data_IF_205681038531
#
_entry.id   IF_205681038531
#
_cell.length_a   1.000
_cell.length_b   1.000
_cell.length_c   1.000
_cell.angle_alpha   90.00
_cell.angle_beta   90.00
_cell.angle_gamma   90.00
#
_symmetry.space_group_name_H-M   'P 1'
#
loop_
_entity.id
_entity.type
_entity.pdbx_description
1 polymer ?
#
# COMPACT_ATOMS: atom_id res chain seq x y z
N UNK A 1 0.51 -24.26 8.57
CA UNK A 1 1.71 -24.27 7.54
C UNK A 1 2.14 -22.49 8.23
N UNK A 2 2.35 -22.38 9.17
CA UNK A 2 3.24 -21.23 9.82
C UNK A 2 2.39 -20.39 9.03
N UNK A 3 1.24 -19.35 8.45
CA UNK A 3 1.21 -18.00 7.29
C UNK A 3 1.64 -16.90 8.39
N UNK A 4 0.85 -17.05 9.50
CA UNK A 4 1.24 -15.91 10.33
C UNK A 4 2.57 -15.37 10.41
N UNK A 5 3.74 -16.56 10.75
CA UNK A 5 4.81 -16.55 11.21
C UNK A 5 5.72 -15.80 9.39
N UNK A 6 5.23 -16.38 8.81
CA UNK A 6 5.37 -16.36 7.21
C UNK A 6 5.67 -14.69 7.27
N UNK A 7 4.29 -13.92 7.65
CA UNK A 7 4.07 -12.87 7.44
C UNK A 7 5.11 -11.80 8.54
N UNK A 8 4.68 -12.51 9.41
CA UNK A 8 5.90 -11.76 10.52
C UNK A 8 7.16 -11.51 10.00
N UNK A 9 7.74 -12.80 9.87
CA UNK A 9 9.11 -13.05 8.81
C UNK A 9 9.37 -12.07 7.63
N UNK A 10 8.66 -12.08 7.02
CA UNK A 10 8.47 -11.26 5.71
C UNK A 10 8.52 -9.66 6.43
N UNK A 11 7.87 -9.34 7.27
CA UNK A 11 7.87 -7.42 7.28
C UNK A 11 8.80 -7.60 8.15
N UNK A 12 9.61 -7.85 9.16
CA UNK A 12 10.96 -7.64 9.76
C UNK A 12 11.99 -8.28 8.75
N UNK A 13 12.01 -8.84 7.71
CA UNK A 13 13.24 -8.93 6.98
C UNK A 13 12.84 -7.68 6.32
N UNK A 14 11.81 -6.99 5.51
CA UNK A 14 11.45 -5.99 5.19
C UNK A 14 12.16 -4.69 5.83
N UNK A 15 11.93 -4.73 7.16
CA UNK A 15 12.56 -3.64 8.17
C UNK A 15 13.95 -3.26 8.26
N UNK A 16 14.78 -4.96 7.91
CA UNK A 16 16.12 -4.89 8.09
C UNK A 16 16.99 -4.52 6.65
N UNK A 17 16.57 -4.84 5.49
CA UNK A 17 17.01 -4.53 4.41
C UNK A 17 17.70 -3.09 4.47
N UNK A 18 19.11 -3.06 4.21
CA UNK A 18 19.87 -1.48 3.77
C UNK A 18 19.79 -1.41 2.00
N UNK A 19 18.60 -1.87 1.55
CA UNK A 19 18.43 -1.87 0.19
C UNK A 19 17.41 -0.77 -0.37
N UNK A 20 16.77 -0.02 -1.08
CA UNK A 20 15.84 0.67 -1.68
C UNK A 20 14.97 -0.53 -1.45
N UNK A 21 13.51 -0.33 -1.13
CA UNK A 21 11.99 -1.02 -1.15
C UNK A 21 10.99 0.13 -2.04
N UNK A 22 10.42 -0.28 -3.13
CA UNK A 22 9.37 0.27 -3.11
C UNK A 22 8.49 -0.61 -3.56
N UNK A 23 7.24 -0.50 -2.97
CA UNK A 23 6.14 -1.37 -3.29
C UNK A 23 4.75 -0.94 -4.20
N UNK A 24 3.98 -1.64 -4.68
CA UNK A 24 2.91 -1.07 -6.05
C UNK A 24 1.93 -1.63 -6.00
N UNK A 25 1.08 -1.36 -5.13
CA UNK A 25 -0.50 -1.97 -5.00
C UNK A 25 -1.03 -1.70 -6.41
N UNK A 26 -1.46 -2.62 -6.96
CA UNK A 26 -1.63 -2.90 -8.58
C UNK A 26 -3.14 -3.22 -8.78
N UNK A 27 -4.25 -3.61 -7.70
CA UNK A 27 -5.29 -4.24 -7.74
C UNK A 27 -5.38 -4.30 -6.01
N UNK A 28 -5.73 -5.67 -5.87
CA UNK A 28 -6.37 -5.43 -4.70
C UNK A 28 -5.14 -6.17 -3.44
N UNK A 29 -5.01 -4.97 -2.38
CA UNK A 29 -4.44 -5.28 -1.01
C UNK A 29 -4.92 -5.48 0.15
N UNK A 30 -4.57 -7.27 0.04
CA UNK A 30 -5.56 -7.44 0.97
C UNK A 30 -4.92 -7.68 2.36
N UNK A 31 -4.81 -7.13 3.62
CA UNK A 31 -4.78 -7.40 4.77
C UNK A 31 -3.57 -7.70 5.56
N UNK A 32 -3.26 -8.66 6.20
CA UNK A 32 -1.46 -9.10 6.56
C UNK A 32 -1.26 -10.18 5.41
N UNK A 33 -1.30 -10.50 4.16
CA UNK A 33 -0.74 -10.91 2.55
C UNK A 33 -0.41 -9.53 2.10
N UNK A 34 -1.05 -8.59 1.79
CA UNK A 34 -0.46 -7.31 1.64
C UNK A 34 0.72 -6.65 1.95
N UNK A 35 0.40 -6.29 3.29
CA UNK A 35 1.53 -5.51 4.08
C UNK A 35 2.70 -6.05 3.98
N UNK A 36 3.18 -7.56 4.20
CA UNK A 36 4.12 -8.59 4.30
C UNK A 36 5.46 -8.17 3.00
N UNK A 37 4.49 -7.35 2.22
CA UNK A 37 5.17 -6.74 0.79
C UNK A 37 5.07 -5.33 0.86
N UNK A 38 4.46 -4.82 1.55
CA UNK A 38 4.40 -3.83 1.28
C UNK A 38 5.00 -2.36 2.57
N UNK A 39 5.72 -3.60 3.45
CA UNK A 39 6.74 -3.19 4.44
C UNK A 39 8.19 -2.20 3.66
N UNK A 40 7.55 -1.10 2.84
CA UNK A 40 8.95 -0.32 2.03
C UNK A 40 9.18 0.98 2.09
N UNK A 41 10.29 1.47 1.55
CA UNK A 41 10.55 2.92 1.73
C UNK A 41 9.43 3.50 1.03
N UNK A 42 8.69 3.05 0.20
CA UNK A 42 8.06 3.80 -1.02
C UNK A 42 6.83 2.96 -0.83
N UNK A 43 5.72 3.50 -1.10
CA UNK A 43 4.46 2.42 -1.37
C UNK A 43 3.36 3.59 -2.12
N UNK A 44 3.57 2.79 -3.11
CA UNK A 44 2.16 3.94 -4.19
C UNK A 44 0.88 3.11 -4.46
N UNK A 45 0.08 3.58 -5.01
CA UNK A 45 -1.10 2.71 -5.43
C UNK A 45 -1.51 3.09 -6.55
N UNK A 46 -2.22 2.30 -7.69
CA UNK A 46 -2.75 2.59 -8.76
C UNK A 46 -3.72 3.70 -8.43
N UNK A 47 -4.63 4.57 -9.15
CA UNK A 47 -5.94 4.82 -8.78
C UNK A 47 -7.13 4.23 -8.36
N UNK A 48 -7.30 3.03 -8.68
CA UNK A 48 -8.37 2.39 -8.54
C UNK A 48 -7.99 1.14 -8.12
N UNK A 49 -7.16 1.16 -7.67
CA UNK A 49 -6.24 -0.01 -6.27
C UNK A 49 -7.03 -0.02 -4.84
N UNK A 50 -7.38 -0.84 -4.21
CA UNK A 50 -7.78 -0.83 -2.89
C UNK A 50 -6.78 -1.42 -1.97
N UNK A 51 -6.63 -1.24 -0.29
CA UNK A 51 -5.54 -1.83 0.18
C UNK A 51 -6.27 -1.45 1.17
N UNK A 52 -6.82 -2.81 2.06
CA UNK A 52 -7.76 -3.07 3.09
C UNK A 52 -7.35 -3.69 4.13
N UNK A 53 -7.65 -3.92 5.87
CA UNK A 53 -6.97 -4.55 6.80
C UNK A 53 -7.91 -5.90 6.49
N UNK A 54 -9.51 -5.90 6.04
CA UNK A 54 -10.39 -6.76 5.78
C UNK A 54 -10.83 -6.80 4.42
N UNK A 55 -11.44 -7.88 3.78
CA UNK A 55 -12.64 -7.17 2.85
C UNK A 55 -13.95 -6.98 3.33
N UNK A 56 -14.45 -5.92 2.88
CA UNK A 56 -15.46 -5.07 3.47
C UNK A 56 -16.76 -5.79 3.39
N UNK A 57 -16.79 -7.39 2.70
CA UNK A 57 -17.88 -8.01 3.19
C UNK A 57 -17.80 -8.71 4.04
N UNK A 58 -16.48 -8.98 4.53
CA UNK A 58 -16.23 -10.13 5.77
C UNK A 58 -16.48 -8.83 7.11
N UNK A 59 -16.08 -7.73 6.79
CA UNK A 59 -16.60 -6.90 7.62
C UNK A 59 -18.27 -6.56 8.14
N UNK A 60 -18.72 -6.35 6.71
CA UNK A 60 -20.42 -6.23 6.74
C UNK A 60 -20.69 -7.23 7.55
N UNK A 61 -20.52 -8.55 7.39
CA UNK A 61 -20.80 -9.60 8.01
C UNK A 61 -20.20 -9.63 9.59
N UNK A 62 -19.07 -9.17 10.21
CA UNK A 62 -19.22 -8.92 11.56
C UNK A 62 -19.75 -7.95 12.22
N UNK A 63 -19.77 -6.90 11.61
CA UNK A 63 -20.50 -5.58 12.16
C UNK A 63 -21.87 -5.47 12.20
N UNK A 64 -22.36 -6.11 11.11
CA UNK A 64 -24.09 -5.96 10.79
C UNK A 64 -24.46 -7.37 10.54
N UNK A 65 -24.25 -8.42 10.71
CA UNK A 65 -24.09 -9.94 10.25
C UNK A 65 -25.14 -9.59 8.74
N UNK A 66 -24.17 -8.68 7.80
CA UNK A 66 -25.29 -8.46 6.66
C UNK A 66 -24.61 -8.39 5.66
N UNK A 67 -24.12 -9.22 4.44
CA UNK A 67 -22.61 -9.20 3.49
C UNK A 67 -23.15 -8.12 2.22
N UNK A 68 -24.84 -7.94 2.16
CA UNK A 68 -25.10 -6.42 1.50
C UNK A 68 -24.68 -5.40 1.86
N UNK A 69 -24.27 -4.94 2.99
CA UNK A 69 -23.25 -4.05 3.86
C UNK A 69 -22.04 -3.40 3.20
N UNK A 70 -21.74 -4.34 2.22
CA UNK A 70 -20.29 -4.11 2.02
C UNK A 70 -20.15 -2.79 1.37
N UNK A 71 -20.60 -2.44 0.61
CA UNK A 71 -20.52 -0.34 0.11
C UNK A 71 -20.55 0.00 1.23
N UNK A 72 -21.32 0.05 2.25
CA UNK A 72 -21.26 0.99 3.68
C UNK A 72 -19.56 0.85 4.30
N UNK A 73 -18.98 -0.28 4.52
CA UNK A 73 -17.98 -0.42 5.12
C UNK A 73 -16.29 0.10 4.73
N UNK A 74 -16.96 -0.41 3.10
CA UNK A 74 -15.51 0.12 2.23
C UNK A 74 -15.58 1.84 2.44
N UNK A 75 -16.89 2.28 2.15
CA UNK A 75 -16.75 3.86 2.80
C UNK A 75 -16.12 4.25 3.84
N UNK A 76 -16.64 3.69 5.04
CA UNK A 76 -16.14 3.86 6.51
C UNK A 76 -14.95 3.51 6.79
N UNK A 77 -14.49 2.63 5.51
CA UNK A 77 -12.64 2.63 6.10
C UNK A 77 -11.77 2.57 5.27
N UNK A 78 -12.00 3.69 4.17
CA UNK A 78 -11.40 4.74 3.85
C UNK A 78 -10.46 3.73 3.08
N UNK A 79 -10.49 2.62 2.08
CA UNK A 79 -9.72 1.67 1.53
C UNK A 79 -9.03 2.07 0.05
N UNK A 80 -9.59 3.19 -0.39
CA UNK A 80 -8.87 3.56 -1.94
C UNK A 80 -7.62 4.69 -1.72
N UNK A 81 -7.21 4.63 -2.88
CA UNK A 81 -5.54 5.24 -3.42
C UNK A 81 -5.86 6.60 -2.46
N UNK A 82 -6.97 7.01 -2.67
CA UNK A 82 -7.29 8.92 -2.41
C UNK A 82 -6.99 9.05 -1.08
N UNK A 83 -8.16 8.14 -0.22
CA UNK A 83 -8.07 8.14 1.32
C UNK A 83 -6.92 7.22 2.06
N UNK A 84 -6.23 6.77 1.15
CA UNK A 84 -4.65 6.33 2.04
C UNK A 84 -3.72 7.34 1.78
N UNK A 85 -3.75 8.01 0.52
CA UNK A 85 -2.68 9.03 0.32
C UNK A 85 -2.93 10.27 1.39
N UNK A 86 -4.35 10.75 1.80
CA UNK A 86 -4.70 11.37 2.62
C UNK A 86 -4.20 11.02 4.21
N UNK A 87 -4.43 9.76 4.43
CA UNK A 87 -4.02 8.80 5.53
C UNK A 87 -2.90 9.03 5.90
N UNK A 88 -2.13 9.34 5.25
CA UNK A 88 -0.31 9.35 4.76
C UNK A 88 -0.29 8.03 5.12
N UNK A 89 -1.00 6.91 4.53
CA UNK A 89 -0.22 5.48 4.66
C UNK A 89 0.55 5.04 2.95
N UNK A 90 0.23 5.64 2.22
CA UNK A 90 1.06 5.79 0.75
C UNK A 90 1.60 7.09 0.43
N UNK A 91 2.79 6.83 -0.43
CA UNK A 91 3.19 8.06 -0.54
C UNK A 91 3.11 8.50 -2.41
N UNK A 92 2.22 7.75 -2.83
CA UNK A 92 1.72 8.28 -4.12
C UNK A 92 0.77 7.41 -4.89
N UNK A 93 0.24 8.24 -5.70
CA UNK A 93 -1.34 7.22 -6.80
C UNK A 93 -0.61 7.84 -8.13
N UNK A 94 -0.33 6.29 -8.49
CA UNK A 94 -0.76 6.33 -10.05
C UNK A 94 -1.61 6.26 -10.87
N UNK A 95 -2.13 7.66 -11.51
CA UNK A 95 -2.87 8.00 -12.38
C UNK A 95 -3.28 6.78 -13.62
N UNK A 96 -4.24 6.49 -13.41
CA UNK A 96 -5.23 5.67 -14.42
C UNK A 96 -5.53 6.31 -16.03
N UNK A 97 -6.05 5.58 -17.05
CA UNK A 97 -6.62 6.22 -18.06
C UNK A 97 -7.94 6.03 -17.69
N UNK A 98 -9.15 7.20 -18.21
CA UNK A 98 -10.43 6.76 -18.16
C UNK A 98 -10.98 5.61 -18.35
N UNK A 99 -11.68 5.35 -17.46
CA UNK A 99 -12.13 3.80 -17.09
C UNK A 99 -11.38 3.19 -16.80
N UNK A 100 -10.20 2.73 -16.47
CA UNK A 100 -9.38 2.37 -15.99
C UNK A 100 -8.28 1.18 -16.56
N UNK A 101 -6.96 0.45 -15.33
CA UNK A 101 -5.69 0.83 -16.24
C UNK A 101 -6.40 -0.44 -17.48
N UNK A 102 -6.88 -1.19 -17.40
CA UNK A 102 -6.87 -1.96 -18.29
C UNK A 102 -7.11 -1.86 -19.79
N UNK A 103 -7.62 -0.53 -19.81
CA UNK A 103 -7.85 0.47 -21.20
C UNK A 103 -7.15 0.75 -21.94
N UNK A 104 -5.53 0.87 -21.21
CA UNK A 104 -4.89 1.62 -22.11
C UNK A 104 -3.08 1.00 -20.83
N UNK A 105 -3.00 -0.25 -20.28
CA UNK A 105 -2.11 -0.85 -19.93
C UNK A 105 -0.49 -0.04 -19.66
N UNK A 106 -0.23 0.35 -21.52
CA UNK A 106 0.45 0.68 -21.96
C UNK A 106 1.30 1.69 -21.34
N UNK A 107 -0.09 2.92 -21.61
CA UNK A 107 0.18 4.46 -20.43
C UNK A 107 0.06 4.24 -18.92
N UNK A 108 -0.48 3.16 -18.05
CA UNK A 108 -0.05 3.04 -17.05
C UNK A 108 1.06 2.38 -16.72
N UNK A 109 1.32 1.56 -17.71
CA UNK A 109 3.09 0.56 -17.34
C UNK A 109 4.54 1.95 -17.79
N UNK A 110 4.12 3.00 -18.24
CA UNK A 110 4.92 4.71 -18.42
C UNK A 110 4.68 5.33 -17.21
N UNK A 111 3.73 5.11 -16.73
CA UNK A 111 3.39 6.06 -15.50
C UNK A 111 4.28 5.52 -14.03
N UNK A 112 3.71 4.40 -14.22
CA UNK A 112 4.06 3.58 -13.11
C UNK A 112 5.89 3.57 -13.26
N UNK A 113 6.27 3.13 -14.52
CA UNK A 113 8.12 3.21 -14.83
C UNK A 113 8.55 4.19 -14.52
N UNK A 114 8.03 5.35 -14.51
CA UNK A 114 8.14 7.15 -14.33
C UNK A 114 8.34 6.72 -12.83
N UNK A 115 7.32 6.84 -12.05
CA UNK A 115 6.96 6.52 -10.60
C UNK A 115 8.27 5.72 -10.19
N UNK A 116 8.07 4.83 -10.71
CA UNK A 116 9.57 3.61 -10.15
C UNK A 116 10.87 4.58 -10.12
N UNK A 117 11.42 5.29 -11.43
CA UNK A 117 12.48 5.48 -11.25
C UNK A 117 12.59 7.47 -10.50
N UNK A 118 11.53 7.64 -10.42
CA UNK A 118 11.92 8.75 -9.38
C UNK A 118 12.13 8.40 -8.14
N UNK A 119 11.37 7.45 -7.27
CA UNK A 119 11.70 6.77 -6.16
C UNK A 119 13.18 6.35 -5.94
N UNK A 120 13.64 5.53 -7.07
CA UNK A 120 14.60 5.24 -7.04
C UNK A 120 15.52 5.99 -7.30
N UNK A 121 15.43 7.19 -8.03
CA UNK A 121 16.81 7.97 -7.90
C UNK A 121 16.56 8.81 -6.47
N UNK A 122 15.48 9.02 -5.88
CA UNK A 122 15.83 10.04 -4.30
C UNK A 122 16.25 8.70 -3.52
N UNK A 123 15.99 7.34 -3.43
CA UNK A 123 16.38 6.69 -2.70
C UNK A 123 17.66 5.81 -2.81
N UNK A 124 18.23 6.52 -4.27
CA UNK A 124 19.54 6.15 -4.19
C UNK A 124 20.67 6.92 -4.15
N UNK A 125 20.39 8.14 -3.08
CA UNK A 125 21.03 9.09 -3.11
C UNK A 125 21.18 8.48 -1.12
N UNK A 126 20.64 7.98 -0.62
CA UNK A 126 20.76 7.58 0.71
C UNK A 126 21.13 6.04 0.89
N UNK A 127 22.09 6.25 2.03
CA UNK A 127 23.45 4.91 2.35
C UNK A 127 22.23 4.13 2.91
N UNK A 128 22.43 2.64 3.48
CA UNK A 128 21.71 1.29 3.51
C UNK A 128 21.17 1.64 5.24
N UNK A 129 21.77 2.83 6.33
CA UNK A 129 21.13 2.55 7.03
C UNK A 129 20.55 4.27 7.43
N UNK A 130 20.17 5.23 7.00
CA UNK A 130 19.10 5.73 6.56
C UNK A 130 18.18 5.69 5.75
N UNK A 131 18.38 4.65 4.83
CA UNK A 131 17.23 3.65 4.36
C UNK A 131 16.31 3.05 5.01
N UNK A 132 17.16 1.96 6.05
CA UNK A 132 15.97 1.42 6.94
C UNK A 132 16.05 2.70 8.02
N UNK A 133 16.30 3.56 8.60
CA UNK A 133 15.88 4.61 9.49
C UNK A 133 14.67 5.07 8.72
N UNK A 134 14.51 5.76 7.81
CA UNK A 134 13.75 6.52 6.94
C UNK A 134 12.45 5.74 6.60
N UNK A 135 12.36 3.95 6.36
CA UNK A 135 11.46 3.51 6.36
C UNK A 135 11.02 2.96 8.03
N UNK A 136 11.90 2.64 9.00
CA UNK A 136 11.32 2.64 10.66
C UNK A 136 10.00 4.04 10.57
N UNK A 137 10.95 5.12 10.51
CA UNK A 137 10.12 6.32 10.63
C UNK A 137 8.81 6.61 9.79
N UNK A 138 8.59 6.25 8.74
CA UNK A 138 7.71 6.04 8.09
C UNK A 138 6.66 5.49 8.76
N UNK A 139 6.83 3.98 8.74
CA UNK A 139 5.93 3.10 9.79
C UNK A 139 5.10 3.57 11.17
N UNK A 140 6.74 4.18 12.00
CA UNK A 140 6.05 4.45 13.28
C UNK A 140 5.06 6.15 13.20
N UNK A 141 5.56 6.80 12.38
CA UNK A 141 4.52 7.79 12.21
C UNK A 141 3.29 7.55 11.77
N UNK A 142 2.92 6.95 11.19
CA UNK A 142 1.31 6.12 10.90
C UNK A 142 0.50 6.03 11.83
N UNK A 143 -0.72 7.17 12.03
CA UNK A 143 -1.31 7.37 13.01
C UNK A 143 -1.15 8.19 13.99
N UNK A 144 0.08 9.10 13.98
CA UNK A 144 0.00 9.71 15.09
C UNK A 144 -0.82 11.02 14.80
N UNK A 145 -0.59 11.79 13.41
CA UNK A 145 -0.88 12.81 13.28
C UNK A 145 -2.35 12.77 12.87
N UNK A 146 -2.74 11.95 12.89
CA UNK A 146 -4.77 11.95 12.33
C UNK A 146 -5.47 12.88 13.59
N UNK A 147 -5.96 13.66 12.62
CA UNK A 147 -6.30 14.55 13.71
C UNK A 147 -8.44 14.59 13.79
#
# INVERSE_FOLDING_TARGET
RGQAEAIARSIEECLKLTVPIISIVIGEGGSGGAIAIATANRVYMLEHAVYSVISPEAGASILWRDAAKAKDVATAMKITAQDLQQLGIIDGIIAEPVGGAHREPAGVLANTAEMIRNALSELGELDGAALRQQRREKFLAIGRNLA
#
